data_IF_656822582837
#
_entry.id   IF_656822582837
#
_cell.length_a   1.000
_cell.length_b   1.000
_cell.length_c   1.000
_cell.angle_alpha   90.00
_cell.angle_beta   90.00
_cell.angle_gamma   90.00
#
_symmetry.space_group_name_H-M   'P 1'
#
loop_
_entity.id
_entity.type
_entity.pdbx_description
1 polymer ?
#
# COMPACT_ATOMS: atom_id res chain seq x y z
N UNK A 1 3.89 31.81 34.31
CA UNK A 1 3.06 30.42 34.34
C UNK A 1 2.45 30.38 33.20
N UNK A 2 3.51 30.00 31.86
CA UNK A 2 2.27 30.01 30.49
C UNK A 2 1.85 28.85 30.19
N UNK A 3 0.80 28.72 29.67
CA UNK A 3 -0.65 28.03 29.36
C UNK A 3 0.41 27.73 27.69
N UNK A 4 0.64 26.84 27.53
CA UNK A 4 1.58 26.01 26.52
C UNK A 4 -0.08 25.29 25.61
N UNK A 5 -0.26 25.92 24.33
CA UNK A 5 -1.64 25.68 23.13
C UNK A 5 -0.96 24.08 22.97
N UNK A 6 -1.72 22.91 23.35
CA UNK A 6 -1.61 22.03 22.35
C UNK A 6 -2.63 22.19 21.00
N UNK A 7 -1.36 22.51 19.74
CA UNK A 7 -1.88 22.43 18.70
C UNK A 7 -2.70 20.95 18.46
N UNK A 8 -3.81 20.73 18.36
CA UNK A 8 -3.87 19.11 17.71
C UNK A 8 -3.54 19.80 15.79
N UNK A 9 -2.66 18.45 15.38
CA UNK A 9 -2.06 18.18 13.82
C UNK A 9 -3.20 17.55 12.91
N UNK A 10 -4.25 18.78 12.52
CA UNK A 10 -5.20 17.92 11.75
C UNK A 10 -4.68 17.09 10.41
N UNK A 11 -4.29 15.71 11.03
CA UNK A 11 -3.53 15.19 9.64
C UNK A 11 -4.99 14.73 8.42
N UNK A 12 -4.71 15.33 7.31
CA UNK A 12 -5.50 15.21 5.79
C UNK A 12 -5.87 13.15 5.80
N UNK A 13 -7.45 13.66 5.87
CA UNK A 13 -7.73 12.45 5.81
C UNK A 13 -9.27 12.31 4.61
N UNK A 14 -8.65 12.89 3.62
CA UNK A 14 -9.72 12.78 2.45
C UNK A 14 -9.42 12.20 0.93
N UNK A 15 -8.96 11.65 1.01
CA UNK A 15 -8.23 10.72 -0.33
C UNK A 15 -8.52 9.48 -0.27
N UNK A 16 -9.98 8.67 0.11
CA UNK A 16 -10.23 7.62 0.24
C UNK A 16 -10.94 7.56 -1.34
N UNK A 17 -10.30 7.86 -2.37
CA UNK A 17 -10.71 7.99 -3.83
C UNK A 17 -10.53 6.67 -5.07
N UNK A 18 -11.80 5.49 -4.69
CA UNK A 18 -11.69 4.49 -5.54
C UNK A 18 -10.92 3.65 -5.19
N UNK A 19 -10.75 3.06 -3.58
CA UNK A 19 -9.81 2.41 -3.03
C UNK A 19 -10.91 0.70 -3.51
N UNK A 20 -10.94 -0.66 -3.31
CA UNK A 20 -11.41 -1.03 -3.28
C UNK A 20 -11.78 -1.46 -1.76
N UNK A 21 -12.78 -1.34 -1.15
CA UNK A 21 -13.51 -0.86 -0.04
C UNK A 21 -14.55 -1.61 0.28
N UNK A 22 -14.45 -2.65 1.90
CA UNK A 22 -15.30 -3.37 2.19
C UNK A 22 -16.52 -2.46 2.92
N UNK A 23 -17.82 -2.95 3.04
CA UNK A 23 -18.86 -1.92 3.19
C UNK A 23 -20.06 -2.63 3.72
N UNK A 24 -20.87 -2.24 5.12
CA UNK A 24 -22.18 -3.23 5.31
C UNK A 24 -22.95 -1.86 5.82
N UNK A 25 -24.45 -2.00 5.49
CA UNK A 25 -25.10 -1.44 6.25
C UNK A 25 -26.18 -2.04 7.57
N UNK A 26 -25.51 -0.70 8.79
CA UNK A 26 -25.97 -0.98 10.23
C UNK A 26 -27.52 -1.91 10.16
N UNK A 27 -27.71 -2.18 11.64
CA UNK A 27 -28.85 -3.34 12.01
C UNK A 27 -30.07 -2.50 12.23
N UNK A 28 -29.72 -0.73 12.15
CA UNK A 28 -31.16 0.64 12.00
C UNK A 28 -31.06 0.27 10.64
N UNK A 29 -30.02 0.49 9.68
CA UNK A 29 -30.23 1.39 8.23
C UNK A 29 -30.37 2.91 8.30
N UNK A 30 -29.46 2.92 9.33
CA UNK A 30 -29.37 4.50 9.21
C UNK A 30 -27.92 5.19 8.88
N UNK A 31 -26.84 4.02 9.25
CA UNK A 31 -25.66 4.01 8.88
C UNK A 31 -24.92 3.05 7.31
N UNK A 32 -23.85 3.65 7.02
CA UNK A 32 -23.22 2.14 6.30
C UNK A 32 -21.56 2.55 7.10
N UNK A 33 -20.92 1.43 6.94
CA UNK A 33 -20.07 0.94 7.76
C UNK A 33 -18.94 0.68 6.83
N UNK A 34 -17.62 1.20 6.35
CA UNK A 34 -16.86 0.94 5.55
C UNK A 34 -15.24 0.77 6.09
N UNK A 35 -14.39 0.02 5.42
CA UNK A 35 -12.96 0.08 5.96
C UNK A 35 -12.18 0.05 4.35
N UNK A 36 -11.15 0.55 4.89
CA UNK A 36 -10.20 0.69 3.25
C UNK A 36 -9.95 -1.62 3.33
N UNK A 37 -10.05 -1.94 1.70
CA UNK A 37 -9.98 -3.65 1.99
C UNK A 37 -9.39 -3.87 0.36
N UNK A 38 -8.37 -4.17 0.24
CA UNK A 38 -7.63 -4.60 -0.82
C UNK A 38 -7.94 -6.33 -1.19
N UNK A 39 -8.14 -7.18 -0.09
CA UNK A 39 -8.92 -8.44 -0.33
C UNK A 39 -10.00 -8.50 -0.18
N UNK A 40 -10.53 -8.90 -0.54
CA UNK A 40 -12.55 -9.80 -1.25
C UNK A 40 -12.85 -8.86 -0.23
N UNK A 41 -13.00 -7.39 -1.15
CA UNK A 41 -13.99 -6.10 -1.11
C UNK A 41 -15.40 -6.43 -0.60
N UNK A 42 -16.11 -7.34 -0.80
CA UNK A 42 -17.31 -7.83 -1.09
C UNK A 42 -17.40 -8.90 0.74
N UNK A 43 -16.35 -9.24 1.49
CA UNK A 43 -16.87 -9.45 2.86
C UNK A 43 -16.52 -8.21 3.74
N UNK A 44 -17.67 -8.03 4.37
CA UNK A 44 -17.38 -7.48 5.40
C UNK A 44 -16.65 -7.57 6.69
N UNK A 45 -17.28 -9.13 6.77
CA UNK A 45 -16.98 -9.76 8.08
C UNK A 45 -15.72 -10.64 8.72
N UNK A 46 -14.53 -9.68 7.96
CA UNK A 46 -13.59 -9.94 8.27
C UNK A 46 -12.87 -10.04 9.45
N UNK A 47 -11.95 -10.48 10.63
CA UNK A 47 -12.03 -10.33 12.21
C UNK A 47 -10.96 -9.53 11.92
N UNK A 48 -10.86 -8.67 12.97
CA UNK A 48 -9.70 -7.80 13.50
C UNK A 48 -8.65 -8.42 14.18
N UNK A 49 -7.77 -8.52 13.85
CA UNK A 49 -6.67 -9.27 14.37
C UNK A 49 -6.46 -8.82 16.11
N UNK A 50 -6.42 -9.17 16.85
CA UNK A 50 -6.02 -9.63 18.56
C UNK A 50 -5.13 -8.21 18.28
N UNK A 51 -4.68 -7.37 19.20
CA UNK A 51 -4.10 -6.14 19.46
C UNK A 51 -4.01 -4.83 18.04
N UNK A 52 -4.83 -5.43 16.96
CA UNK A 52 -4.78 -4.58 16.06
C UNK A 52 -5.77 -3.61 15.89
N UNK A 53 -5.95 -2.50 14.92
CA UNK A 53 -6.78 -1.53 15.00
C UNK A 53 -7.37 -1.05 13.74
N UNK A 54 -9.07 -0.63 13.87
CA UNK A 54 -9.23 -0.63 12.29
C UNK A 54 -10.22 0.53 12.50
N UNK A 55 -10.00 1.27 11.56
CA UNK A 55 -10.91 2.94 11.19
C UNK A 55 -12.01 2.48 10.68
N UNK A 56 -13.08 2.87 11.03
CA UNK A 56 -14.97 2.47 10.19
C UNK A 56 -14.89 3.89 9.84
N UNK A 57 -15.15 3.97 8.54
CA UNK A 57 -16.16 5.31 8.45
C UNK A 57 -17.50 4.95 7.78
N UNK A 58 -17.73 6.08 9.15
CA UNK A 58 -19.56 6.32 8.80
C UNK A 58 -20.25 7.56 8.20
N UNK A 59 -21.05 6.27 7.19
CA UNK A 59 -21.81 7.54 6.39
C UNK A 59 -23.06 7.32 6.20
N UNK A 60 -24.25 8.35 5.84
CA UNK A 60 -25.67 8.28 5.84
C UNK A 60 -25.71 7.43 5.20
N UNK A 61 -26.87 6.53 5.36
CA UNK A 61 -27.42 5.64 4.17
C UNK A 61 -28.24 6.79 3.39
N UNK A 62 -28.05 6.18 1.75
CA UNK A 62 -29.06 6.56 0.81
C UNK A 62 -28.16 7.75 0.23
N UNK A 63 -27.49 8.54 1.14
CA UNK A 63 -26.87 9.81 0.83
C UNK A 63 -25.39 10.04 0.42
N UNK A 64 -24.64 9.01 1.20
CA UNK A 64 -23.49 8.61 1.64
C UNK A 64 -22.70 9.76 2.23
N UNK A 65 -23.21 11.09 2.78
CA UNK A 65 -22.88 12.32 3.34
C UNK A 65 -22.14 11.77 4.73
N UNK A 66 -21.15 12.20 4.73
CA UNK A 66 -20.15 11.99 6.11
C UNK A 66 -21.23 12.29 7.37
N UNK A 67 -21.19 11.66 8.44
CA UNK A 67 -21.43 11.96 9.93
C UNK A 67 -20.86 12.49 10.80
N UNK A 68 -21.06 13.42 11.38
CA UNK A 68 -20.09 14.00 12.69
C UNK A 68 -20.46 12.72 13.95
N UNK A 69 -19.34 12.30 14.18
CA UNK A 69 -20.02 11.38 15.50
C UNK A 69 -19.57 11.67 16.61
N UNK A 70 -20.80 11.75 17.43
CA UNK A 70 -20.96 12.15 18.91
C UNK A 70 -20.56 11.26 19.94
N UNK A 71 -21.12 10.48 19.69
CA UNK A 71 -20.41 8.60 20.59
C UNK A 71 -20.24 7.23 20.07
N UNK A 72 -19.94 6.90 20.38
CA UNK A 72 -19.25 4.98 20.02
C UNK A 72 -18.95 4.50 21.53
N UNK A 73 -19.64 3.19 21.41
CA UNK A 73 -19.73 2.06 22.51
C UNK A 73 -19.42 0.96 22.06
N UNK A 74 -19.22 -0.15 22.55
CA UNK A 74 -19.47 -1.55 22.16
C UNK A 74 -19.36 -2.46 23.79
N UNK A 75 -20.38 -4.12 23.45
CA UNK A 75 -21.28 -4.44 24.29
C UNK A 75 -20.30 -5.38 25.43
N UNK A 76 -18.88 -5.53 24.66
CA UNK A 76 -18.05 -6.73 24.64
C UNK A 76 -16.78 -5.86 24.96
N UNK A 77 -16.71 -4.82 25.82
CA UNK A 77 -14.64 -4.21 25.81
C UNK A 77 -14.01 -4.91 26.59
N UNK A 78 -14.18 -6.67 26.69
CA UNK A 78 -13.35 -7.18 26.37
C UNK A 78 -12.77 -7.82 25.03
N UNK A 79 -13.55 -8.04 24.73
CA UNK A 79 -12.98 -8.42 22.79
C UNK A 79 -12.44 -7.08 22.04
N UNK A 80 -13.62 -6.29 21.67
CA UNK A 80 -13.42 -4.86 20.99
C UNK A 80 -13.16 -3.88 22.03
N UNK A 81 -12.54 -2.99 21.81
CA UNK A 81 -12.58 -1.27 22.30
C UNK A 81 -12.60 -0.69 21.32
N UNK A 82 -13.26 0.76 21.71
CA UNK A 82 -13.02 2.01 20.53
C UNK A 82 -12.72 2.59 21.57
N UNK A 83 -11.42 3.08 20.48
CA UNK A 83 -9.96 3.65 20.88
C UNK A 83 -10.17 5.69 20.88
N UNK A 84 -11.05 5.60 19.57
CA UNK A 84 -11.74 7.15 19.46
C UNK A 84 -13.23 7.60 18.29
N UNK A 85 -12.87 8.27 18.19
CA UNK A 85 -13.51 9.31 16.55
C UNK A 85 -12.85 10.86 16.49
N UNK A 86 -12.96 10.59 15.22
CA UNK A 86 -12.42 11.70 14.31
C UNK A 86 -13.55 12.14 13.33
N UNK A 87 -14.57 12.62 13.34
CA UNK A 87 -15.63 12.90 12.12
C UNK A 87 -16.18 12.30 12.10
N UNK A 88 -16.43 11.97 10.56
CA UNK A 88 -16.87 10.37 10.43
C UNK A 88 -16.23 9.07 10.74
N UNK A 89 -15.27 9.26 11.21
CA UNK A 89 -13.92 7.40 11.64
C UNK A 89 -14.48 7.45 12.99
N UNK A 90 -14.61 5.86 13.26
CA UNK A 90 -14.60 5.60 14.37
C UNK A 90 -13.17 4.38 14.59
N UNK A 91 -12.53 4.70 15.09
CA UNK A 91 -11.18 3.62 15.33
C UNK A 91 -11.84 3.08 16.79
N UNK A 92 -11.46 1.37 16.25
CA UNK A 92 -11.80 0.13 17.03
C UNK A 92 -10.47 -0.19 17.47
N UNK A 93 -10.29 -1.00 18.54
CA UNK A 93 -9.15 -2.19 18.77
C UNK A 93 -9.56 -3.39 19.15
N UNK A 94 -9.56 -5.08 18.20
CA UNK A 94 -9.02 -6.53 18.72
C UNK A 94 -8.66 -6.25 20.30
N UNK A 95 -9.26 -6.85 20.78
CA UNK A 95 -8.68 -7.11 22.67
C UNK A 95 -8.67 -8.77 22.47
N UNK A 96 -9.44 -8.97 22.55
CA UNK A 96 -9.34 -10.82 22.57
C UNK A 96 -10.34 -11.30 21.93
N UNK A 97 -10.24 -13.01 21.25
CA UNK A 97 -11.05 -13.47 20.24
C UNK A 97 -12.22 -13.06 20.88
N UNK A 98 -13.82 -13.31 19.30
CA UNK A 98 -14.20 -12.76 19.51
C UNK A 98 -15.87 -12.28 18.90
N UNK A 99 -16.66 -12.32 19.36
CA UNK A 99 -17.69 -11.16 18.36
C UNK A 99 -17.88 -10.04 19.16
N UNK A 100 -18.35 -9.05 19.13
CA UNK A 100 -18.54 -7.83 19.56
C UNK A 100 -19.49 -6.79 18.93
N UNK A 101 -20.42 -6.12 19.45
CA UNK A 101 -21.61 -5.09 18.40
C UNK A 101 -20.79 -3.64 19.00
N UNK A 102 -20.54 -2.92 17.88
CA UNK A 102 -20.22 -1.37 18.00
C UNK A 102 -21.58 -0.58 17.41
N UNK A 103 -21.29 0.28 18.81
CA UNK A 103 -23.03 1.16 18.41
C UNK A 103 -22.26 2.26 18.21
N UNK A 104 -22.66 2.91 17.15
CA UNK A 104 -22.52 4.66 16.88
C UNK A 104 -23.35 5.43 17.15
N UNK A 105 -23.77 6.35 17.43
CA UNK A 105 -24.44 7.73 17.39
C UNK A 105 -23.59 9.45 16.61
N UNK A 106 -24.39 9.62 15.71
CA UNK A 106 -23.56 10.67 15.13
C UNK A 106 -24.80 11.84 14.58
N UNK A 107 -24.38 13.04 13.82
CA UNK A 107 -25.02 13.82 13.62
C UNK A 107 -25.08 14.14 12.35
N UNK A 108 -26.47 14.31 11.67
CA UNK A 108 -25.82 13.87 9.61
C UNK A 108 -26.03 15.83 9.33
N UNK A 109 -25.44 15.87 8.11
CA UNK A 109 -24.92 17.06 7.36
C UNK A 109 -26.45 17.69 7.61
N UNK A 110 -27.71 17.55 7.84
CA UNK A 110 -29.43 17.81 8.20
C UNK A 110 -29.34 18.69 9.90
N UNK A 111 -28.88 18.06 10.42
CA UNK A 111 -28.07 18.15 12.11
C UNK A 111 -29.18 17.10 12.76
N UNK A 112 -29.88 16.45 12.34
CA UNK A 112 -30.81 14.74 12.43
C UNK A 112 -29.38 13.97 13.53
N UNK A 113 -29.69 14.03 14.64
CA UNK A 113 -29.01 12.67 15.71
C UNK A 113 -29.75 11.14 15.27
N UNK A 114 -29.23 10.41 14.37
CA UNK A 114 -29.18 9.15 14.42
C UNK A 114 -28.30 8.49 15.13
N UNK A 115 -28.37 6.93 15.43
CA UNK A 115 -27.49 6.03 15.88
C UNK A 115 -27.87 4.35 15.01
N UNK A 116 -26.63 3.83 14.88
CA UNK A 116 -26.77 2.66 14.22
C UNK A 116 -25.65 2.20 14.83
N UNK A 117 -25.91 0.13 14.21
CA UNK A 117 -25.08 -0.84 14.90
C UNK A 117 -24.53 -1.62 14.15
N UNK A 118 -23.06 -2.32 14.08
CA UNK A 118 -22.81 -3.40 13.15
C UNK A 118 -22.17 -4.71 14.15
N UNK A 119 -22.23 -5.50 13.49
CA UNK A 119 -21.48 -6.33 14.15
C UNK A 119 -19.89 -6.93 14.13
N UNK A 120 -18.82 -6.73 14.69
CA UNK A 120 -17.45 -7.15 14.52
C UNK A 120 -17.20 -8.57 15.32
N UNK A 121 -15.99 -8.80 14.90
CA UNK A 121 -15.23 -10.19 15.19
C UNK A 121 -13.85 -9.63 15.35
N UNK A 122 -13.50 -10.14 16.20
CA UNK A 122 -11.78 -10.20 16.38
C UNK A 122 -11.38 -11.73 16.70
N UNK A 123 -10.23 -12.06 16.10
CA UNK A 123 -9.49 -13.04 15.95
C UNK A 123 -7.92 -12.90 15.76
N UNK A 124 -7.33 -13.76 16.94
CA UNK A 124 -5.70 -13.92 17.07
C UNK A 124 -5.11 -14.89 15.36
N UNK A 125 -4.51 -13.96 14.68
CA UNK A 125 -3.82 -14.33 13.56
C UNK A 125 -2.75 -16.19 13.78
N UNK A 126 -3.08 -16.72 13.11
CA UNK A 126 -2.94 -18.18 12.98
C UNK A 126 -1.69 -18.08 11.77
N UNK A 127 -1.69 -17.31 10.61
CA UNK A 127 -0.83 -17.34 9.57
C UNK A 127 -0.35 -16.06 9.51
N UNK A 128 0.50 -15.93 8.68
CA UNK A 128 1.40 -14.61 7.60
C UNK A 128 1.76 -15.47 6.38
N UNK A 129 1.45 -14.46 5.75
CA UNK A 129 2.19 -14.45 4.26
C UNK A 129 2.85 -12.86 4.28
N UNK A 130 4.23 -12.98 3.08
CA UNK A 130 5.14 -12.30 3.30
C UNK A 130 5.55 -12.08 1.65
N UNK A 131 5.86 -11.12 0.99
CA UNK A 131 6.28 -11.05 -0.07
C UNK A 131 6.58 -9.64 -0.45
N UNK A 132 7.36 -9.66 -1.75
CA UNK A 132 8.23 -7.83 -2.36
C UNK A 132 7.20 -8.13 -3.14
N UNK A 133 7.13 -6.70 -3.69
CA UNK A 133 6.29 -5.47 -4.21
C UNK A 133 6.28 -5.71 -6.21
N UNK A 134 8.17 -6.33 -6.02
CA UNK A 134 8.37 -6.65 -7.61
C UNK A 134 8.52 -8.25 -7.85
N UNK A 135 8.78 -8.90 -7.22
CA UNK A 135 8.71 -10.01 -6.76
C UNK A 135 7.95 -11.03 -5.77
N UNK A 136 6.72 -11.53 -6.14
CA UNK A 136 5.64 -11.78 -5.22
C UNK A 136 5.89 -13.54 -4.67
N UNK A 137 6.28 -13.88 -5.67
CA UNK A 137 6.68 -15.30 -5.18
C UNK A 137 8.24 -15.63 -4.77
N UNK A 138 9.29 -14.37 -4.90
CA UNK A 138 10.30 -14.98 -4.00
C UNK A 138 10.53 -14.78 -2.36
N UNK A 139 11.19 -15.35 -2.47
CA UNK A 139 11.97 -15.04 -0.52
C UNK A 139 13.03 -13.59 -0.60
N UNK A 140 13.54 -13.60 -0.79
CA UNK A 140 14.46 -12.47 -1.32
C UNK A 140 14.02 -11.72 -2.71
N UNK A 141 14.40 -10.14 -1.72
CA UNK A 141 14.41 -9.14 -3.31
C UNK A 141 15.52 -7.83 -2.79
N UNK A 142 15.85 -6.99 -3.75
CA UNK A 142 16.68 -5.75 -3.30
C UNK A 142 15.90 -4.46 -3.12
N UNK A 143 16.58 -4.19 -2.02
CA UNK A 143 15.58 -2.55 -2.33
C UNK A 143 16.60 -1.23 -1.76
N UNK A 144 16.75 -0.31 -2.38
CA UNK A 144 17.99 1.21 -2.12
C UNK A 144 17.41 1.45 -0.32
N UNK A 145 19.21 1.83 -0.24
CA UNK A 145 19.20 2.34 0.83
C UNK A 145 18.58 3.82 0.62
N UNK A 146 18.15 4.96 2.17
CA UNK A 146 18.17 5.79 2.20
C UNK A 146 16.53 6.24 1.78
N UNK A 147 15.65 5.31 1.93
CA UNK A 147 14.41 5.37 1.69
C UNK A 147 13.58 4.44 2.68
N UNK A 148 12.02 4.89 2.94
CA UNK A 148 10.86 4.60 3.16
C UNK A 148 10.60 3.27 2.25
N UNK A 149 10.34 1.76 2.24
CA UNK A 149 10.05 0.98 1.48
C UNK A 149 8.79 0.07 2.80
N UNK A 150 7.28 -0.73 1.10
CA UNK A 150 6.21 -1.16 1.96
C UNK A 150 6.61 -2.53 1.80
N UNK A 151 6.42 -3.47 2.65
CA UNK A 151 6.84 -4.92 2.67
C UNK A 151 5.35 -5.56 2.91
N UNK A 152 4.45 -5.90 1.98
CA UNK A 152 2.90 -6.37 2.04
C UNK A 152 3.37 -7.39 2.80
N UNK A 153 1.97 -7.95 3.40
CA UNK A 153 1.79 -8.81 4.31
C UNK A 153 0.25 -9.07 4.60
N UNK A 154 -0.11 -10.06 4.48
CA UNK A 154 -1.40 -10.69 4.85
C UNK A 154 -1.31 -11.89 5.96
N UNK A 155 -2.72 -11.26 6.90
CA UNK A 155 -2.73 -12.21 8.26
C UNK A 155 -3.92 -13.08 7.89
N UNK A 156 -3.84 -14.43 8.04
CA UNK A 156 -5.04 -15.24 8.85
C UNK A 156 -5.14 -16.20 9.22
N UNK A 157 -6.07 -16.64 9.34
CA UNK A 157 -6.93 -17.65 10.35
C UNK A 157 -6.34 -19.09 9.46
N UNK A 158 -5.49 -20.24 10.59
CA UNK A 158 -5.21 -21.71 9.48
C UNK A 158 -6.15 -22.02 8.32
N UNK A 159 -7.74 -21.88 8.62
CA UNK A 159 -9.15 -21.59 7.51
C UNK A 159 -8.72 -21.74 6.09
N UNK A 160 -7.85 -20.31 6.12
CA UNK A 160 -7.99 -19.59 5.01
C UNK A 160 -8.58 -18.26 5.21
N UNK A 161 -8.93 -17.53 6.12
CA UNK A 161 -10.34 -16.91 6.35
C UNK A 161 -9.00 -15.45 6.68
N UNK A 162 -8.84 -14.58 5.58
CA UNK A 162 -8.21 -13.24 6.42
C UNK A 162 -8.15 -12.61 7.31
N UNK A 163 -7.39 -12.03 8.01
CA UNK A 163 -7.78 -10.84 9.55
C UNK A 163 -6.61 -10.00 9.17
N UNK A 164 -7.66 -8.72 9.33
CA UNK A 164 -7.51 -7.35 9.12
C UNK A 164 -6.83 -6.26 10.40
N UNK A 165 -6.86 -5.05 10.23
CA UNK A 165 -6.76 -4.21 10.90
C UNK A 165 -4.79 -4.07 11.00
N UNK A 166 -4.26 -2.27 11.32
CA UNK A 166 -3.32 -2.11 11.52
C UNK A 166 -2.57 -2.24 12.97
N UNK A 167 -1.32 -2.32 12.83
CA UNK A 167 -0.32 -1.68 14.11
C UNK A 167 0.28 -3.38 15.13
N UNK A 168 -0.15 -4.23 13.83
CA UNK A 168 -0.20 -5.87 14.37
C UNK A 168 1.43 -6.43 13.31
N UNK A 169 2.41 -6.46 13.57
CA UNK A 169 3.09 -6.93 13.15
C UNK A 169 4.24 -8.52 13.12
N UNK A 170 3.13 -9.36 13.42
CA UNK A 170 4.13 -10.35 14.18
C UNK A 170 5.30 -11.53 13.38
N UNK A 171 6.00 -10.28 13.34
CA UNK A 171 7.51 -10.82 13.05
C UNK A 171 8.38 -10.07 13.61
N UNK A 172 9.77 -11.23 13.52
CA UNK A 172 11.06 -10.78 14.08
C UNK A 172 11.83 -10.83 13.52
N UNK A 173 12.34 -9.09 13.00
CA UNK A 173 13.39 -8.92 12.75
C UNK A 173 14.65 -8.49 12.85
N UNK A 174 15.60 -9.01 12.03
CA UNK A 174 17.03 -9.30 11.89
C UNK A 174 17.67 -8.46 11.07
N UNK A 175 18.99 -8.26 11.22
CA UNK A 175 19.94 -7.39 10.23
C UNK A 175 19.70 -5.38 11.07
N UNK A 176 20.57 -4.60 10.34
CA UNK A 176 19.83 -3.45 10.87
C UNK A 176 20.07 -2.84 9.47
N UNK A 177 20.04 -3.12 8.84
CA UNK A 177 20.07 -2.46 6.87
C UNK A 177 19.03 -1.59 7.26
N UNK A 178 17.50 -1.96 7.68
CA UNK A 178 16.27 -0.92 7.42
C UNK A 178 15.38 -1.49 9.03
N UNK A 179 14.54 -0.43 9.17
CA UNK A 179 14.26 -0.60 10.76
C UNK A 179 12.80 -0.42 10.07
N UNK A 180 11.75 -1.41 10.75
CA UNK A 180 10.32 -1.46 10.73
C UNK A 180 9.89 -0.25 11.77
N UNK A 181 9.18 0.52 11.20
CA UNK A 181 8.60 1.41 11.59
C UNK A 181 6.93 0.87 11.86
N UNK A 182 6.74 0.51 13.70
CA UNK A 182 5.74 0.12 14.15
C UNK A 182 3.90 0.85 14.43
N UNK A 183 4.30 2.35 14.45
CA UNK A 183 3.42 3.19 13.66
C UNK A 183 2.92 3.23 12.79
N UNK A 184 3.10 2.80 11.29
CA UNK A 184 2.50 2.37 10.31
C UNK A 184 0.85 2.34 10.66
N UNK A 185 -0.12 2.85 9.96
CA UNK A 185 -1.60 2.76 10.03
C UNK A 185 -2.01 2.02 9.14
N UNK A 186 -1.25 1.41 7.95
CA UNK A 186 -1.46 0.61 7.29
C UNK A 186 -1.48 -0.69 7.37
N UNK A 187 -2.76 -1.42 6.60
CA UNK A 187 -3.18 -2.55 7.00
C UNK A 187 -2.86 -3.67 5.92
N UNK A 188 -2.19 -3.40 4.96
CA UNK A 188 -1.50 -4.33 3.98
C UNK A 188 0.06 -4.11 3.72
N UNK A 189 0.57 -2.99 4.24
CA UNK A 189 1.89 -2.39 4.70
C UNK A 189 2.43 -2.31 5.39
N UNK A 190 3.79 -2.58 5.62
CA UNK A 190 4.56 -3.37 7.10
C UNK A 190 5.69 -1.80 6.50
N UNK A 191 5.93 -0.98 7.01
CA UNK A 191 6.60 0.93 6.57
C UNK A 191 8.50 0.47 7.36
N UNK A 192 9.51 0.16 6.26
CA UNK A 192 10.53 -0.13 6.72
C UNK A 192 11.46 0.91 6.61
N UNK A 193 12.36 1.92 7.23
CA UNK A 193 13.54 2.48 6.77
C UNK A 193 14.70 2.20 6.87
N UNK A 194 14.80 1.98 5.08
CA UNK A 194 16.57 1.41 4.99
C UNK A 194 17.39 2.63 5.10
N UNK A 195 18.25 2.55 6.21
CA UNK A 195 19.41 3.12 6.72
C UNK A 195 20.64 3.20 6.39
N UNK A 196 20.94 1.58 6.17
CA UNK A 196 22.32 1.24 5.46
C UNK A 196 22.64 0.08 4.19
N UNK A 197 22.86 -0.12 3.91
CA UNK A 197 23.09 -1.51 3.07
C UNK A 197 23.38 -2.81 4.02
N UNK A 198 22.84 -4.42 3.38
CA UNK A 198 23.12 -5.13 4.04
C UNK A 198 21.67 -6.29 4.02
N UNK A 199 21.63 -7.41 4.65
CA UNK A 199 20.38 -7.95 4.64
C UNK A 199 19.36 -7.62 6.10
N UNK A 200 18.71 -7.69 5.60
CA UNK A 200 17.26 -7.66 6.82
C UNK A 200 16.38 -8.65 6.50
N UNK A 201 15.92 -9.96 7.49
CA UNK A 201 15.04 -11.14 7.48
C UNK A 201 14.28 -10.94 8.69
N UNK A 202 12.95 -11.15 7.67
CA UNK A 202 11.93 -11.41 8.56
C UNK A 202 11.47 -12.95 8.39
N UNK A 203 11.38 -13.11 9.85
CA UNK A 203 10.56 -14.54 10.40
C UNK A 203 9.18 -14.37 11.01
N UNK A 204 8.35 -14.86 10.47
CA UNK A 204 6.70 -14.89 11.21
C UNK A 204 7.29 -15.62 12.51
N UNK A 205 6.41 -14.99 13.08
CA UNK A 205 6.19 -15.31 14.64
C UNK A 205 5.17 -16.66 15.23
N UNK A 206 4.16 -16.53 13.63
CA UNK A 206 3.16 -17.23 14.12
C UNK A 206 3.36 -18.53 12.62
N UNK A 207 3.82 -18.58 11.97
CA UNK A 207 4.57 -20.05 10.82
C UNK A 207 5.78 -19.87 10.38
N UNK A 208 6.26 -20.60 9.71
CA UNK A 208 6.99 -20.88 8.95
C UNK A 208 7.58 -19.74 8.03
N UNK A 209 6.77 -18.71 7.73
CA UNK A 209 6.95 -18.38 6.51
C UNK A 209 7.99 -16.84 6.67
N UNK A 210 8.85 -16.82 5.84
CA UNK A 210 10.30 -15.67 5.81
C UNK A 210 10.42 -15.03 4.21
N UNK A 211 10.63 -13.71 4.71
CA UNK A 211 11.40 -12.98 4.12
C UNK A 211 12.13 -12.27 4.28
N UNK A 212 13.49 -11.94 2.81
CA UNK A 212 14.65 -11.35 3.03
C UNK A 212 14.97 -9.98 2.09
N UNK A 213 15.12 -8.82 2.84
CA UNK A 213 15.27 -7.66 2.32
C UNK A 213 16.68 -7.51 1.96
N UNK A 214 17.23 -7.35 0.52
CA UNK A 214 18.92 -7.22 0.41
C UNK A 214 18.93 -5.92 0.28
N UNK A 215 19.28 -4.85 1.05
CA UNK A 215 19.15 -3.34 1.29
C UNK A 215 20.86 -3.13 0.18
N UNK A 216 20.85 -2.45 -0.94
CA UNK A 216 21.90 -1.94 -1.64
C UNK A 216 21.90 -0.71 -1.55
N UNK A 217 22.96 -0.09 -2.08
CA UNK A 217 23.11 1.36 -2.78
C UNK A 217 22.97 1.60 -3.89
N UNK A 218 22.39 2.54 -4.35
CA UNK A 218 22.39 3.35 -5.85
C UNK A 218 23.56 2.87 -6.91
N UNK A 219 24.85 2.57 -5.78
CA UNK A 219 25.85 2.78 -6.77
C UNK A 219 26.13 0.89 -6.91
N UNK A 220 25.54 0.18 -6.47
CA UNK A 220 25.26 -1.29 -6.75
C UNK A 220 24.03 -1.59 -7.89
N UNK A 221 23.89 -0.67 -8.48
CA UNK A 221 22.72 -0.74 -9.54
C UNK A 221 23.88 -1.12 -11.33
N UNK A 222 24.00 -2.21 -11.49
CA UNK A 222 24.45 -2.84 -12.38
C UNK A 222 23.32 -3.43 -13.41
N UNK A 223 22.19 -3.04 -13.59
CA UNK A 223 21.63 -3.22 -14.69
C UNK A 223 20.43 -2.77 -14.56
N UNK A 224 19.26 -3.24 -15.60
CA UNK A 224 18.01 -2.66 -15.59
C UNK A 224 17.66 -3.92 -16.08
N UNK A 225 16.11 -3.90 -15.16
CA UNK A 225 14.82 -4.84 -15.74
C UNK A 225 14.46 -4.86 -16.98
N UNK A 226 13.79 -5.82 -17.39
CA UNK A 226 12.95 -5.67 -19.01
C UNK A 226 11.87 -5.29 -18.34
N UNK A 227 11.54 -3.79 -19.40
CA UNK A 227 10.12 -2.69 -18.88
C UNK A 227 8.72 -3.59 -18.94
N UNK A 228 8.05 -3.77 -17.92
CA UNK A 228 6.75 -3.94 -18.03
C UNK A 228 5.79 -3.43 -18.90
N UNK A 229 5.38 -3.59 -19.90
CA UNK A 229 3.84 -2.92 -20.59
C UNK A 229 3.24 -3.53 -20.03
N UNK A 230 1.84 -1.96 -19.55
CA UNK A 230 0.63 -1.99 -18.84
C UNK A 230 -0.28 -1.57 -20.04
N UNK A 231 -0.03 -2.80 -21.01
CA UNK A 231 -0.69 -2.56 -22.80
C UNK A 231 -2.08 -3.41 -22.19
N UNK A 232 -3.32 -3.09 -22.55
CA UNK A 232 -4.07 -3.63 -22.70
C UNK A 232 -4.60 -3.86 -24.40
N UNK A 233 -4.20 -3.76 -25.26
CA UNK A 233 -3.52 -3.98 -26.42
C UNK A 233 -2.50 -3.34 -27.05
N UNK A 234 -2.02 -3.49 -28.59
CA UNK A 234 -0.91 -3.52 -28.97
C UNK A 234 -1.00 -1.79 -29.00
N UNK A 235 0.28 -1.10 -29.53
CA UNK A 235 0.35 0.39 -29.72
C UNK A 235 0.05 0.76 -30.69
N UNK A 236 -0.38 1.31 -31.32
CA UNK A 236 -1.04 1.79 -32.08
C UNK A 236 -0.64 3.26 -32.85
N UNK A 237 -0.29 3.62 -33.80
CA UNK A 237 -0.08 4.90 -34.25
C UNK A 237 -0.76 5.54 -33.61
N UNK A 238 -0.23 6.68 -32.85
CA UNK A 238 -1.64 7.43 -32.12
C UNK A 238 -1.62 7.32 -30.66
N UNK A 239 -1.75 6.19 -30.39
CA UNK A 239 -1.77 5.46 -29.05
C UNK A 239 -0.71 6.24 -28.23
N UNK A 240 -1.05 6.22 -26.82
CA UNK A 240 0.04 6.11 -25.77
C UNK A 240 0.10 5.40 -24.52
N UNK A 241 0.83 4.38 -24.28
CA UNK A 241 0.81 3.00 -23.28
C UNK A 241 1.95 3.42 -22.09
N UNK A 242 1.50 3.45 -20.68
CA UNK A 242 2.55 3.52 -20.01
C UNK A 242 3.74 2.15 -19.59
N UNK A 243 4.84 2.19 -19.52
CA UNK A 243 5.68 0.74 -19.27
C UNK A 243 6.00 1.31 -17.59
N UNK A 244 6.72 0.19 -17.54
CA UNK A 244 7.48 0.28 -15.81
C UNK A 244 8.65 -0.53 -15.49
N UNK A 245 9.89 0.42 -15.38
CA UNK A 245 11.19 -0.36 -15.56
C UNK A 245 11.90 -0.09 -13.91
N UNK A 246 12.43 -1.22 -13.80
CA UNK A 246 13.06 -1.46 -12.34
C UNK A 246 14.85 -1.74 -12.68
N UNK A 247 15.63 -0.73 -12.07
CA UNK A 247 16.94 -1.29 -12.01
C UNK A 247 17.55 -2.92 -10.98
N UNK A 248 18.09 -2.99 -11.30
CA UNK A 248 19.07 -4.23 -10.96
C UNK A 248 20.21 -4.09 -10.60
N UNK A 249 20.61 -5.13 -8.85
CA UNK A 249 21.66 -5.06 -8.48
C UNK A 249 22.55 -6.99 -8.52
N UNK A 250 23.15 -7.01 -9.62
CA UNK A 250 23.29 -8.54 -9.54
C UNK A 250 22.24 -9.22 -10.59
N UNK A 251 22.07 -10.52 -10.04
CA UNK A 251 20.44 -11.06 -10.64
C UNK A 251 19.33 -10.45 -9.87
N UNK A 252 19.20 -9.50 -8.85
CA UNK A 252 18.17 -9.16 -8.50
C UNK A 252 17.61 -7.91 -9.09
N UNK A 253 16.09 -7.58 -8.84
CA UNK A 253 15.21 -6.54 -9.29
C UNK A 253 15.47 -5.95 -8.06
N UNK A 254 15.55 -4.66 -7.97
CA UNK A 254 15.37 -3.34 -6.90
C UNK A 254 13.89 -3.07 -6.97
N UNK A 255 13.00 -3.22 -6.22
CA UNK A 255 11.63 -3.28 -5.86
C UNK A 255 11.87 -1.52 -4.90
N UNK A 256 10.67 -1.05 -5.61
CA UNK A 256 10.33 0.01 -5.25
C UNK A 256 11.66 1.34 -5.17
N UNK A 257 12.47 0.90 -6.24
CA UNK A 257 13.57 2.28 -6.30
C UNK A 257 13.61 3.53 -6.60
N UNK A 258 13.44 4.32 -5.81
CA UNK A 258 13.18 5.77 -5.70
C UNK A 258 14.74 6.24 -6.13
N UNK A 259 14.80 6.25 -7.87
CA UNK A 259 15.96 6.48 -7.96
C UNK A 259 16.18 7.54 -9.15
N UNK A 260 17.14 8.42 -9.14
CA UNK A 260 16.85 8.96 -10.65
C UNK A 260 17.11 8.03 -12.16
N UNK A 261 16.37 8.12 -12.68
CA UNK A 261 16.00 7.00 -14.44
C UNK A 261 16.08 8.68 -15.77
N UNK A 262 16.41 8.18 -16.49
CA UNK A 262 16.14 8.69 -18.15
C UNK A 262 16.11 7.65 -19.22
N UNK A 263 14.79 8.15 -19.92
CA UNK A 263 14.40 7.08 -21.18
C UNK A 263 14.56 7.91 -22.00
N UNK A 264 15.48 7.99 -22.83
CA UNK A 264 15.41 8.11 -24.73
C UNK A 264 15.02 7.41 -25.61
N UNK A 265 14.30 7.44 -26.68
CA UNK A 265 13.84 7.04 -27.97
C UNK A 265 14.70 7.04 -28.94
N UNK A 266 15.29 5.99 -29.44
CA UNK A 266 16.41 5.58 -30.19
C UNK A 266 15.68 5.63 -31.93
N UNK A 267 14.71 5.58 -31.70
CA UNK A 267 13.69 5.86 -32.90
C UNK A 267 13.07 7.24 -33.00
N UNK A 268 13.29 8.30 -32.52
CA UNK A 268 11.81 9.19 -32.32
C UNK A 268 11.02 9.28 -33.78
N UNK A 269 11.58 9.04 -34.66
CA UNK A 269 10.69 8.81 -36.27
C UNK A 269 9.71 8.25 -35.53
N UNK A 270 9.45 6.89 -34.71
CA UNK A 270 8.32 5.93 -34.95
C UNK A 270 8.11 5.93 -33.75
N UNK A 271 8.44 6.46 -32.73
CA UNK A 271 7.32 6.62 -31.28
C UNK A 271 8.31 8.19 -30.15
N UNK A 272 7.52 8.65 -29.83
CA UNK A 272 8.30 9.10 -28.39
C UNK A 272 8.05 9.01 -27.34
N UNK A 273 8.75 9.27 -26.25
CA UNK A 273 8.87 8.48 -25.10
C UNK A 273 9.05 10.01 -23.77
N UNK A 274 8.13 10.06 -23.24
CA UNK A 274 7.89 10.93 -21.49
C UNK A 274 8.01 10.08 -20.89
N UNK A 275 9.11 10.93 -19.88
CA UNK A 275 9.31 10.08 -18.54
C UNK A 275 8.05 10.27 -17.42
N UNK A 276 7.32 9.20 -16.62
CA UNK A 276 6.47 9.90 -15.24
C UNK A 276 7.46 10.43 -14.64
N UNK A 277 7.32 11.40 -13.99
CA UNK A 277 7.88 11.93 -12.68
C UNK A 277 6.84 11.13 -11.77
N UNK A 278 7.28 10.47 -10.36
CA UNK A 278 6.70 10.10 -9.31
C UNK A 278 6.31 11.26 -8.76
N UNK A 279 4.59 11.47 -8.63
CA UNK A 279 4.35 12.14 -8.04
C UNK A 279 4.79 12.40 -6.18
N UNK A 280 5.34 13.45 -5.69
CA UNK A 280 5.79 13.04 -4.70
C UNK A 280 5.20 12.70 -2.97
N UNK A 281 3.81 12.30 -3.42
CA UNK A 281 3.08 11.77 -2.12
C UNK A 281 1.84 11.07 -2.54
N UNK A 282 1.74 10.16 -3.13
CA UNK A 282 0.68 9.17 -3.77
C UNK A 282 0.94 7.74 -3.50
N UNK A 283 0.71 7.41 -2.57
CA UNK A 283 0.59 5.93 -1.78
C UNK A 283 -0.07 4.70 -2.44
N UNK A 284 0.23 4.73 -3.81
CA UNK A 284 -0.15 4.00 -4.78
C UNK A 284 0.67 3.19 -5.83
N UNK A 285 0.34 2.11 -6.39
CA UNK A 285 1.54 1.20 -7.22
C UNK A 285 1.71 2.35 -8.34
N UNK A 286 0.69 2.62 -8.65
CA UNK A 286 0.63 3.73 -10.45
C UNK A 286 1.22 4.66 -10.35
N UNK A 287 2.18 5.23 -8.59
CA UNK A 287 2.87 6.08 -9.05
C UNK A 287 4.30 5.95 -7.91
N UNK A 288 4.84 4.49 -7.98
CA UNK A 288 6.03 4.02 -7.80
C UNK A 288 7.48 4.37 -8.75
N UNK A 289 8.03 4.74 -8.21
CA UNK A 289 9.35 5.35 -9.42
C UNK A 289 9.64 3.92 -10.44
N UNK A 290 9.99 4.60 -11.76
CA UNK A 290 10.40 4.33 -12.88
C UNK A 290 9.12 3.75 -14.07
N UNK A 291 8.12 4.99 -13.79
CA UNK A 291 6.58 4.56 -15.03
C UNK A 291 7.51 5.51 -15.98
N UNK A 292 7.22 5.61 -17.35
CA UNK A 292 7.36 6.06 -18.16
C UNK A 292 6.15 5.67 -19.68
N UNK A 293 5.94 6.85 -20.49
CA UNK A 293 5.07 6.76 -21.68
C UNK A 293 5.49 5.99 -23.00
N UNK A 294 5.29 5.43 -23.53
CA UNK A 294 6.01 5.39 -25.30
C UNK A 294 4.48 5.84 -25.91
N UNK A 295 4.60 6.66 -26.72
CA UNK A 295 3.83 7.49 -27.70
C UNK A 295 4.07 6.59 -29.67
N UNK A 296 3.08 5.94 -29.73
CA UNK A 296 3.25 5.39 -31.42
C UNK A 296 3.33 6.60 -32.39
N UNK A 297 4.14 6.86 -33.08
CA UNK A 297 4.01 8.10 -34.48
C UNK A 297 3.84 7.80 -35.60
N UNK A 298 4.94 6.53 -35.85
CA UNK A 298 4.96 5.91 -36.66
C UNK A 298 4.86 4.08 -36.50
N UNK A 299 4.28 3.57 -37.68
CA UNK A 299 4.29 2.07 -38.10
C UNK A 299 6.13 1.23 -37.79
N UNK A 300 6.53 1.05 -37.15
CA UNK A 300 7.56 0.47 -36.73
C UNK A 300 8.10 -0.31 -35.66
N UNK A 301 9.41 -0.37 -35.32
CA UNK A 301 10.05 -1.02 -33.70
C UNK A 301 10.29 0.15 -33.26
N UNK A 302 10.12 0.97 -32.51
CA UNK A 302 10.29 1.75 -31.42
C UNK A 302 11.25 1.18 -30.76
N UNK A 303 12.37 1.83 -30.53
CA UNK A 303 13.94 1.57 -30.18
C UNK A 303 14.26 2.25 -28.97
N UNK A 304 14.33 2.43 -27.52
CA UNK A 304 14.89 3.28 -26.70
C UNK A 304 15.54 2.62 -25.86
N UNK A 305 16.23 3.66 -25.01
CA UNK A 305 17.84 3.04 -24.01
C UNK A 305 16.99 3.93 -22.82
N UNK A 306 16.86 3.22 -21.21
CA UNK A 306 16.93 3.29 -19.96
C UNK A 306 18.14 3.69 -19.52
N UNK A 307 18.37 4.64 -19.11
CA UNK A 307 19.74 4.93 -17.90
C UNK A 307 19.19 5.64 -16.81
N UNK A 308 20.02 4.57 -15.18
CA UNK A 308 20.53 4.69 -14.08
C UNK A 308 21.98 5.32 -14.08
N UNK A 309 21.71 6.96 -14.47
CA UNK A 309 22.87 7.83 -14.13
C UNK A 309 23.94 7.42 -12.74
N UNK A 310 23.20 6.76 -11.50
CA UNK A 310 23.76 6.59 -10.53
C UNK A 310 24.59 5.17 -10.27
N UNK A 311 24.02 4.54 -11.23
CA UNK A 311 24.92 2.88 -11.37
C UNK A 311 26.38 2.98 -11.37
N UNK A 312 26.65 1.76 -11.39
CA UNK A 312 28.65 1.40 -11.18
C UNK A 312 28.70 2.26 -10.67
N UNK A 313 28.89 2.92 -9.42
CA UNK A 313 29.55 3.69 -8.97
C UNK A 313 29.52 5.67 -9.55
N UNK A 314 28.32 5.61 -9.93
CA UNK A 314 28.22 7.09 -11.16
C UNK A 314 28.51 6.89 -12.28
N UNK A 315 29.43 5.88 -12.64
CA UNK A 315 29.36 5.54 -14.11
C UNK A 315 28.20 5.67 -15.39
N UNK A 316 27.40 5.36 -14.78
CA UNK A 316 26.06 5.11 -15.19
C UNK A 316 25.66 3.60 -15.75
N UNK A 317 24.67 3.35 -15.96
CA UNK A 317 23.83 1.73 -16.31
C UNK A 317 22.78 1.71 -16.98
N UNK A 318 23.13 1.49 -18.39
CA UNK A 318 22.40 1.73 -19.29
C UNK A 318 21.86 0.03 -19.92
N UNK A 319 20.37 0.13 -20.79
CA UNK A 319 20.29 -0.80 -21.29
C UNK A 319 19.11 -0.34 -22.40
N UNK A 320 19.12 -1.08 -23.37
CA UNK A 320 18.18 -1.10 -24.97
C UNK A 320 16.97 -2.03 -24.95
N UNK A 321 15.80 -1.73 -25.64
CA UNK A 321 14.49 -2.49 -25.21
C UNK A 321 13.79 -2.08 -26.92
N UNK A 322 13.18 -2.72 -27.11
CA UNK A 322 12.21 -2.86 -28.60
C UNK A 322 11.01 -3.05 -28.22
N UNK A 323 9.91 -1.89 -28.96
CA UNK A 323 8.72 -2.70 -28.85
C UNK A 323 7.79 -2.04 -30.16
N UNK A 324 6.83 -3.34 -30.38
CA UNK A 324 6.19 -2.56 -32.18
C UNK A 324 5.37 -1.96 -31.92
N UNK A 325 5.24 -1.17 -32.96
CA UNK A 325 4.10 -0.17 -32.91
C UNK A 325 3.61 -0.38 -34.76
N UNK A 326 2.32 -0.44 -34.18
CA UNK A 326 1.31 -1.27 -35.27
C UNK A 326 0.49 0.15 -36.30
N UNK A 327 0.11 -0.27 -37.07
CA UNK A 327 -0.45 0.60 -37.76
C UNK A 327 -1.63 1.57 -37.33
#
# INVERSE_FOLDING_TARGET
MNRTHLLLTIGALLAIGTGCTSKITGKEGNFQFAYAADDDPLDFNKPIAVGGRLDLRVTQVGTLKPVTLTDASTDEPGILSVVGTAGPVVTVQGESDGEAELSVEGETLDGELLGDRVDLQVATPETLALSHTCQPQQDVAAYLTGQEVRVPYELGLANGRAVIGYGVYPVDVSGTAAVLDPTGSDQVWMLFDTAGTGEVGLASQLDAETLTMRVVAAADIDGVAEPVAFVLEDIDVGDTNAFYVLPKAGADTICQANVAKTVVADTPDICSIRDRQAPPDSGGLAWEYGWFDITGVAEGTCRYTVTYPDGADGAGVSASFEFPIQP
#
